data_IF_705178062683
#
_entry.id   IF_705178062683
#
_cell.length_a   1.000
_cell.length_b   1.000
_cell.length_c   1.000
_cell.angle_alpha   90.00
_cell.angle_beta   90.00
_cell.angle_gamma   90.00
#
_symmetry.space_group_name_H-M   'P 1'
#
loop_
_entity.id
_entity.type
_entity.pdbx_description
1 polymer ?
#
# COMPACT_ATOMS: atom_id res chain seq x y z
N UNK A 1 -1.88 -7.56 -6.30
CA UNK A 1 -1.30 -6.45 -6.66
C UNK A 1 0.33 -6.42 -6.73
N UNK A 2 0.58 -6.53 -5.07
CA UNK A 2 2.19 -7.05 -4.84
C UNK A 2 1.79 -8.26 -3.71
N UNK A 3 3.18 -9.17 -4.43
CA UNK A 3 3.12 -10.72 -3.64
C UNK A 3 4.24 -10.82 -3.45
N UNK A 4 4.29 -11.78 -2.50
CA UNK A 4 5.60 -12.24 -2.12
C UNK A 4 6.67 -11.16 -1.39
N UNK A 5 8.28 -10.98 -2.16
CA UNK A 5 8.85 -10.11 -1.34
C UNK A 5 8.42 -8.83 -1.86
N UNK A 6 7.55 -8.47 -2.80
CA UNK A 6 6.86 -7.02 -2.89
C UNK A 6 5.52 -6.51 -1.39
N UNK A 7 5.37 -7.51 -0.66
CA UNK A 7 5.07 -7.10 0.32
C UNK A 7 5.80 -6.30 1.35
N UNK A 8 5.90 -4.89 1.10
CA UNK A 8 7.10 -4.33 1.86
C UNK A 8 6.24 -3.19 2.82
N UNK A 9 6.91 -2.56 3.35
CA UNK A 9 6.24 -1.08 3.68
C UNK A 9 6.53 0.09 2.54
N UNK A 10 7.36 -0.09 2.19
CA UNK A 10 8.24 0.82 0.71
C UNK A 10 6.17 1.10 0.23
N UNK A 11 6.22 -0.41 -0.28
CA UNK A 11 5.20 -0.61 -1.17
C UNK A 11 3.75 -0.06 -0.80
N UNK A 12 3.77 -0.86 0.21
CA UNK A 12 2.08 -0.18 1.10
C UNK A 12 2.03 1.32 0.99
N UNK A 13 3.18 2.04 1.31
CA UNK A 13 2.96 3.73 1.91
C UNK A 13 3.18 4.01 0.39
N UNK A 14 3.59 3.71 -0.73
CA UNK A 14 3.30 4.37 -1.92
C UNK A 14 1.79 4.03 -2.96
N UNK A 15 1.21 2.94 -2.58
CA UNK A 15 0.14 2.51 -2.65
C UNK A 15 -0.79 3.62 -1.95
N UNK A 16 -1.03 3.59 -1.26
CA UNK A 16 -1.66 4.45 -0.03
C UNK A 16 -1.64 6.14 -0.72
N UNK A 17 -0.24 6.12 -0.55
CA UNK A 17 -0.36 7.60 -0.91
C UNK A 17 -0.28 8.42 -2.70
N UNK A 18 -0.90 7.28 -3.79
CA UNK A 18 -0.94 7.11 -4.93
C UNK A 18 0.38 7.31 -5.82
N UNK A 19 1.50 6.67 -4.85
CA UNK A 19 2.65 7.44 -5.77
C UNK A 19 3.18 5.96 -6.34
N UNK A 20 2.63 6.29 -7.90
CA UNK A 20 3.24 5.51 -8.68
C UNK A 20 4.63 5.09 -9.19
N UNK A 21 5.75 6.39 -8.61
CA UNK A 21 6.94 5.96 -9.16
C UNK A 21 7.85 5.32 -7.94
N UNK A 22 7.35 5.93 -6.28
CA UNK A 22 7.94 4.99 -5.35
C UNK A 22 7.43 3.84 -5.38
N UNK A 23 6.86 2.86 -6.18
CA UNK A 23 6.50 1.46 -5.80
C UNK A 23 7.81 0.75 -6.87
N UNK A 24 8.05 -0.64 -6.00
CA UNK A 24 9.06 -1.42 -6.70
C UNK A 24 8.29 -2.99 -6.85
N UNK A 25 8.43 -3.55 -8.26
CA UNK A 25 7.72 -4.58 -8.72
C UNK A 25 6.46 -4.41 -8.61
N UNK A 26 5.83 -5.68 -8.68
CA UNK A 26 4.39 -6.28 -8.06
C UNK A 26 3.90 -4.71 -10.14
N UNK A 27 2.10 -5.06 -9.98
CA UNK A 27 1.78 -4.50 -10.52
C UNK A 27 1.16 -2.87 -11.45
N UNK A 28 1.98 -2.36 -9.98
CA UNK A 28 2.37 -0.64 -10.29
C UNK A 28 0.71 0.25 -9.85
N UNK A 29 0.10 -0.60 -9.63
CA UNK A 29 -1.67 -0.22 -9.14
C UNK A 29 -1.62 0.79 -7.53
N UNK A 30 -2.13 1.52 -7.52
CA UNK A 30 -1.99 2.52 -6.87
C UNK A 30 -2.96 3.19 -6.12
N UNK A 31 -3.60 3.52 -4.84
CA UNK A 31 -4.61 4.67 -4.93
C UNK A 31 -4.53 5.72 -5.44
N UNK A 32 -4.79 6.25 -6.71
CA UNK A 32 -5.11 7.00 -7.43
C UNK A 32 -6.34 7.71 -7.40
N UNK A 33 -6.75 8.21 -6.04
CA UNK A 33 -7.99 8.83 -5.57
C UNK A 33 -8.08 10.51 -6.05
N UNK A 34 -9.53 10.16 -6.44
CA UNK A 34 -10.14 11.90 -6.50
C UNK A 34 -10.70 12.79 -4.85
N UNK A 35 -10.91 13.66 -4.79
CA UNK A 35 -11.28 14.34 -3.30
C UNK A 35 -12.20 13.89 -2.84
N UNK A 36 -13.33 12.93 -4.29
CA UNK A 36 -15.33 12.64 -3.43
C UNK A 36 -14.72 10.99 -3.34
N UNK A 37 -13.76 10.63 -3.74
CA UNK A 37 -13.31 8.70 -3.29
C UNK A 37 -13.73 8.52 -1.57
N UNK A 38 -14.21 7.43 -1.69
CA UNK A 38 -13.58 6.92 -0.62
C UNK A 38 -12.95 5.80 -0.20
N UNK A 39 -12.36 5.92 0.86
CA UNK A 39 -10.83 4.27 1.15
C UNK A 39 -11.40 3.69 2.18
N UNK A 40 -11.40 1.97 1.56
CA UNK A 40 -11.26 1.27 2.76
C UNK A 40 -9.74 0.65 2.37
N UNK A 41 -9.30 0.55 4.39
CA UNK A 41 -7.84 -0.31 3.90
C UNK A 41 -8.17 -1.19 5.02
N UNK A 42 -7.91 -2.58 4.96
CA UNK A 42 -7.66 -3.47 5.26
C UNK A 42 -6.32 -4.56 5.54
N UNK A 43 -5.85 -4.55 7.05
CA UNK A 43 -4.76 -5.46 7.84
C UNK A 43 -4.93 -6.29 8.55
N UNK A 44 -4.31 -7.33 7.94
CA UNK A 44 -4.32 -8.43 8.92
C UNK A 44 -2.89 -9.20 9.51
N UNK A 45 -2.27 -9.39 10.20
CA UNK A 45 -0.92 -10.13 10.30
C UNK A 45 -1.06 -10.28 12.26
N UNK A 46 0.40 -10.38 12.11
CA UNK A 46 0.86 -10.02 13.54
C UNK A 46 0.96 -8.47 14.06
N UNK A 47 1.64 -8.38 15.39
CA UNK A 47 1.45 -6.68 15.46
C UNK A 47 2.09 -6.72 16.90
N UNK A 48 2.37 -5.70 17.41
CA UNK A 48 3.33 -5.14 18.91
C UNK A 48 2.54 -3.72 18.78
N UNK A 49 2.89 -3.59 20.54
CA UNK A 49 2.64 -2.31 20.72
C UNK A 49 3.50 -1.00 19.84
N UNK A 50 3.00 -0.37 18.75
CA UNK A 50 3.17 0.82 18.12
C UNK A 50 4.34 0.31 16.27
N UNK A 51 4.18 -1.14 16.39
CA UNK A 51 4.06 -2.07 15.49
C UNK A 51 3.40 -2.76 14.47
N UNK A 52 2.97 -2.30 13.53
CA UNK A 52 2.59 -3.50 12.38
C UNK A 52 3.51 -4.61 11.89
#
# INVERSE_FOLDING_TARGET
DYTGEQVNPSNLYAVILGNKTAVSGGSGKVIDSKPGDRIFIYYTDHGSPGLL
#
